data_IF_350276324857
#
_entry.id   IF_350276324857
#
_cell.length_a   1.000
_cell.length_b   1.000
_cell.length_c   1.000
_cell.angle_alpha   90.00
_cell.angle_beta   90.00
_cell.angle_gamma   90.00
#
_symmetry.space_group_name_H-M   'P 1'
#
loop_
_entity.id
_entity.type
_entity.pdbx_description
1 polymer ?
#
# COMPACT_ATOMS: atom_id res chain seq x y z
N UNK A 1 -13.58 -3.95 -6.92
CA UNK A 1 -13.54 -2.69 -6.95
C UNK A 1 -13.37 -1.83 -6.12
N UNK A 2 -12.15 -0.52 -6.18
CA UNK A 2 -12.22 0.49 -5.41
C UNK A 2 -13.26 1.29 -5.87
N UNK A 3 -14.13 1.52 -4.33
CA UNK A 3 -14.96 2.59 -4.17
C UNK A 3 -14.09 4.23 -4.00
N UNK A 4 -14.63 4.88 -5.20
CA UNK A 4 -14.34 6.65 -4.97
C UNK A 4 -15.08 6.91 -4.37
N UNK A 5 -14.29 7.92 -3.66
CA UNK A 5 -14.38 8.93 -3.00
C UNK A 5 -13.87 10.75 -3.22
N UNK A 6 -14.74 11.70 -3.09
CA UNK A 6 -14.76 12.82 -3.39
C UNK A 6 -14.39 13.65 -2.49
N UNK A 7 -13.09 14.26 -2.15
CA UNK A 7 -12.57 15.44 -1.15
C UNK A 7 -12.50 16.47 -1.71
N UNK A 8 -13.00 17.19 -0.85
CA UNK A 8 -12.70 18.90 -1.39
C UNK A 8 -11.74 19.60 -0.54
N UNK A 9 -10.58 19.65 -1.30
CA UNK A 9 -9.51 20.61 -0.42
C UNK A 9 -8.99 22.04 -1.01
N UNK A 10 -8.93 22.60 0.36
CA UNK A 10 -8.27 24.04 -0.31
C UNK A 10 -6.91 24.31 -1.22
N UNK A 11 -7.04 25.63 -2.43
CA UNK A 11 -6.61 25.56 -3.70
C UNK A 11 -4.89 25.61 -3.39
N UNK A 12 -4.54 25.85 -1.64
CA UNK A 12 -3.08 26.23 -1.48
C UNK A 12 -2.71 24.67 -1.02
N UNK A 13 -3.57 23.40 -0.71
CA UNK A 13 -3.29 22.12 -0.40
C UNK A 13 -2.95 21.60 -1.90
N UNK A 14 -4.07 21.80 -2.75
CA UNK A 14 -4.11 21.50 -4.40
C UNK A 14 -2.72 21.63 -5.13
N UNK A 15 -2.03 22.78 -4.92
CA UNK A 15 -1.18 22.78 -5.40
C UNK A 15 0.21 22.68 -5.04
N UNK A 16 0.41 22.39 -3.32
CA UNK A 16 1.08 21.65 -2.77
C UNK A 16 1.04 19.93 -3.18
N UNK A 17 0.01 19.18 -3.35
CA UNK A 17 0.17 17.99 -3.72
C UNK A 17 0.35 17.65 -5.25
N UNK A 18 0.11 18.62 -6.20
CA UNK A 18 0.62 18.68 -7.52
C UNK A 18 2.25 18.43 -7.37
N UNK A 19 2.83 19.25 -6.56
CA UNK A 19 4.22 19.69 -6.24
C UNK A 19 4.96 18.40 -5.81
N UNK A 20 4.42 17.38 -4.53
CA UNK A 20 4.52 16.58 -4.39
C UNK A 20 4.54 15.24 -5.50
N UNK A 21 3.03 15.48 -6.26
CA UNK A 21 2.82 14.48 -7.23
C UNK A 21 4.60 14.20 -8.50
N UNK A 22 4.66 15.86 -8.67
CA UNK A 22 5.77 15.58 -9.54
C UNK A 22 7.14 15.55 -9.14
N UNK A 23 7.89 15.80 -7.90
CA UNK A 23 8.87 15.55 -6.77
C UNK A 23 9.01 13.92 -6.75
N UNK A 24 7.80 12.84 -6.63
CA UNK A 24 8.20 11.65 -6.05
C UNK A 24 7.17 10.89 -7.15
N UNK A 25 7.51 11.59 -8.28
CA UNK A 25 6.58 10.61 -10.18
C UNK A 25 5.94 9.57 -10.13
N UNK A 26 5.09 10.10 -9.02
CA UNK A 26 3.42 9.83 -8.71
C UNK A 26 2.96 9.52 -10.04
N UNK A 27 2.37 8.28 -11.12
CA UNK A 27 1.46 8.26 -11.74
C UNK A 27 0.35 8.59 -11.82
N UNK A 28 -0.38 9.29 -9.94
CA UNK A 28 -1.95 9.83 -10.16
C UNK A 28 -1.93 10.30 -8.67
N UNK A 29 -2.82 11.12 -8.43
CA UNK A 29 -3.18 12.05 -7.31
C UNK A 29 -3.70 10.83 -6.28
N UNK A 30 -4.22 9.50 -6.20
CA UNK A 30 -4.28 8.44 -5.38
C UNK A 30 -3.14 8.08 -5.18
N UNK A 31 -1.98 7.68 -6.03
CA UNK A 31 -0.72 7.26 -5.57
C UNK A 31 -0.41 8.26 -4.22
N UNK A 32 -0.05 9.73 -4.71
CA UNK A 32 0.49 10.68 -3.59
C UNK A 32 -0.16 10.24 -2.56
N UNK A 33 -1.85 10.37 -2.32
CA UNK A 33 -2.78 10.78 -1.09
C UNK A 33 -1.85 9.08 -0.45
N UNK A 34 -1.96 7.80 -0.86
CA UNK A 34 -2.21 6.75 -0.34
C UNK A 34 -0.18 6.65 0.18
N UNK A 35 0.41 6.87 -0.67
CA UNK A 35 1.95 7.13 -0.03
C UNK A 35 2.15 8.20 1.12
N UNK A 36 1.36 9.58 1.31
CA UNK A 36 1.28 10.32 2.01
C UNK A 36 0.75 9.61 3.48
N UNK A 37 -0.37 8.94 3.21
CA UNK A 37 -1.29 7.92 4.35
C UNK A 37 -0.34 6.67 5.15
N UNK A 38 0.31 6.10 3.78
CA UNK A 38 1.12 4.85 4.20
C UNK A 38 2.23 5.66 5.48
N UNK A 39 3.39 6.64 4.83
CA UNK A 39 4.41 7.75 5.79
C UNK A 39 3.31 8.38 7.02
N UNK A 40 2.41 8.46 7.25
CA UNK A 40 1.67 9.31 8.27
C UNK A 40 1.81 8.03 9.55
N UNK A 41 0.98 7.04 8.89
CA UNK A 41 0.90 5.67 9.45
C UNK A 41 1.81 4.59 9.84
N UNK A 42 3.18 5.27 9.75
CA UNK A 42 4.15 4.44 10.08
C UNK A 42 4.41 3.08 9.61
N UNK A 43 3.07 2.32 8.59
CA UNK A 43 2.93 1.37 8.51
C UNK A 43 3.73 1.13 7.40
N UNK A 44 4.55 -0.08 7.32
CA UNK A 44 5.59 -0.47 6.36
C UNK A 44 5.17 -1.16 5.38
N UNK A 45 5.24 -0.60 4.45
CA UNK A 45 5.12 -1.00 2.53
C UNK A 45 5.12 -2.50 2.51
N UNK A 46 3.74 -3.34 2.88
CA UNK A 46 3.65 -4.15 1.96
C UNK A 46 2.33 -4.39 1.64
N UNK A 47 2.44 -4.16 0.65
CA UNK A 47 1.04 -4.38 -0.40
C UNK A 47 1.53 -4.33 -1.77
N UNK A 48 2.75 -4.57 -2.44
CA UNK A 48 2.96 -4.35 -3.92
C UNK A 48 3.46 -6.22 -3.64
N UNK A 49 2.87 -6.94 -4.32
CA UNK A 49 2.71 -8.77 -4.31
C UNK A 49 4.11 -8.83 -5.45
N UNK A 50 5.29 -8.47 -4.88
CA UNK A 50 6.14 -9.01 -5.16
C UNK A 50 7.15 -10.11 -4.49
N UNK A 51 7.16 -10.94 -4.79
CA UNK A 51 7.53 -12.40 -4.65
C UNK A 51 8.92 -12.71 -3.09
N UNK A 52 7.78 -13.03 -1.65
CA UNK A 52 8.47 -14.24 -1.15
C UNK A 52 8.17 -15.01 -1.70
N UNK A 53 8.76 -16.20 -2.31
CA UNK A 53 8.97 -17.42 -1.97
C UNK A 53 8.75 -17.61 -0.57
N UNK A 54 8.07 -17.71 0.02
CA UNK A 54 7.63 -18.50 1.38
C UNK A 54 8.09 -19.84 0.79
N UNK A 55 9.39 -20.27 1.34
CA UNK A 55 9.78 -21.77 1.26
C UNK A 55 9.12 -21.66 2.70
N UNK A 56 8.05 -22.07 2.51
CA UNK A 56 7.83 -23.22 4.13
C UNK A 56 8.53 -24.83 3.82
N UNK A 57 8.94 -24.60 5.33
CA UNK A 57 9.81 -26.05 5.11
C UNK A 57 8.87 -27.09 5.21
N UNK A 58 9.58 -28.37 4.55
CA UNK A 58 8.24 -29.53 5.04
C UNK A 58 7.37 -29.83 6.32
N UNK A 59 8.44 -29.52 7.43
CA UNK A 59 8.22 -29.20 8.57
C UNK A 59 6.45 -28.34 8.67
N UNK A 60 6.97 -27.37 8.75
CA UNK A 60 5.29 -26.41 8.80
C UNK A 60 4.05 -26.69 7.74
N UNK A 61 4.29 -27.36 6.82
CA UNK A 61 3.26 -28.59 6.24
C UNK A 61 2.69 -29.40 6.53
N UNK A 62 3.44 -30.40 7.33
CA UNK A 62 3.44 -31.58 8.48
C UNK A 62 2.26 -30.81 9.50
N UNK A 63 2.58 -29.87 10.40
CA UNK A 63 2.29 -29.41 11.29
C UNK A 63 0.56 -28.73 10.91
N UNK A 64 0.23 -28.19 9.65
CA UNK A 64 -0.87 -28.18 8.92
C UNK A 64 -2.37 -29.03 8.98
N UNK A 65 -1.13 -30.23 8.50
CA UNK A 65 -1.71 -31.47 8.02
C UNK A 65 -2.15 -32.27 9.09
N UNK A 66 -2.10 -32.17 10.34
CA UNK A 66 -2.01 -32.66 11.86
C UNK A 66 -2.95 -32.57 12.89
N UNK A 67 -3.40 -31.14 12.44
CA UNK A 67 -4.88 -31.06 12.98
C UNK A 67 -6.47 -31.07 12.05
N UNK A 68 -5.95 -31.26 11.17
CA UNK A 68 -7.32 -31.74 10.42
C UNK A 68 -8.23 -33.09 10.42
N UNK A 69 -7.78 -33.91 11.78
CA UNK A 69 -8.04 -35.56 12.38
C UNK A 69 -9.12 -34.88 13.02
#
# INVERSE_FOLDING_TARGET
MASTKTIAVSESVWERLKEVMKRERARSMNEVVERLLERAGGASSSRFGVHKKLKLTQEEHEEITRNLH
#
